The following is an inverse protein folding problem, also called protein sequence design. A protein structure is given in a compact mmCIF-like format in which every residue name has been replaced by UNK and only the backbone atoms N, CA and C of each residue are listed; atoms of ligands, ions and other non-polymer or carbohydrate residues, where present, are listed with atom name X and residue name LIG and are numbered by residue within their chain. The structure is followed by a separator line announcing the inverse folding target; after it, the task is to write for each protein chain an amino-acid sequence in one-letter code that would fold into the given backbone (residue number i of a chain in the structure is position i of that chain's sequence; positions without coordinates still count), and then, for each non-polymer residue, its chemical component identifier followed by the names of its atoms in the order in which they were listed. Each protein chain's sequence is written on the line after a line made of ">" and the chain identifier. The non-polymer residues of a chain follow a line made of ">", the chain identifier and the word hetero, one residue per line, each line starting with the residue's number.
data_IF_230873465015
#
_entry.id   IF_230873465015
#
_cell.length_a   1.000
_cell.length_b   1.000
_cell.length_c   1.000
_cell.angle_alpha   90.00
_cell.angle_beta   90.00
_cell.angle_gamma   90.00
#
_symmetry.space_group_name_H-M   'P 1'
#
loop_
_entity.id
_entity.type
_entity.pdbx_description
1 polymer ?
#
# COMPACT_ATOMS: atom_id res chain seq x y z
N UNK A 1 -5.34 17.92 0.27
CA UNK A 1 -5.83 17.51 -0.68
C UNK A 1 -5.00 15.76 -0.77
N UNK A 2 -5.79 14.50 -0.22
CA UNK A 2 -5.70 13.08 -0.16
C UNK A 2 -4.97 12.83 -1.53
N UNK A 3 -4.08 11.68 -1.40
CA UNK A 3 -3.88 10.79 -2.60
C UNK A 3 -5.03 10.05 -3.37
N UNK A 4 -6.25 9.53 -2.13
CA UNK A 4 -7.23 9.19 -2.66
C UNK A 4 -8.22 10.14 -3.53
N UNK A 5 -8.52 11.31 -2.56
CA UNK A 5 -9.12 12.09 -3.74
C UNK A 5 -8.29 12.28 -5.81
N UNK A 6 -7.31 12.38 -4.98
CA UNK A 6 -6.44 12.63 -6.86
C UNK A 6 -6.93 11.27 -7.27
N UNK A 7 -6.92 10.38 -6.95
CA UNK A 7 -7.05 8.62 -7.47
C UNK A 7 -8.69 9.05 -8.17
N UNK A 8 -9.61 9.30 -7.06
CA UNK A 8 -10.86 9.42 -7.66
C UNK A 8 -11.26 10.53 -8.75
N UNK A 9 -10.19 11.77 -8.82
CA UNK A 9 -10.32 12.96 -9.94
C UNK A 9 -9.68 11.78 -10.69
N UNK A 10 -9.05 11.15 -10.87
CA UNK A 10 -8.57 10.89 -11.82
C UNK A 10 -9.40 9.35 -12.83
N UNK A 11 -10.05 8.74 -12.00
CA UNK A 11 -11.11 7.79 -12.58
C UNK A 11 -12.20 8.33 -12.87
N UNK A 12 -12.58 9.54 -12.37
CA UNK A 12 -13.46 10.48 -13.07
C UNK A 12 -13.02 11.14 -14.39
N UNK A 13 -12.27 11.33 -14.56
CA UNK A 13 -11.04 12.14 -15.93
C UNK A 13 -11.43 11.48 -17.22
N UNK A 14 -10.69 9.19 -16.75
CA UNK A 14 -10.58 8.68 -17.77
C UNK A 14 -12.38 8.17 -18.00
N UNK A 15 -13.23 8.13 -16.95
CA UNK A 15 -14.85 7.49 -17.55
C UNK A 15 -15.19 8.35 -18.55
N UNK A 16 -14.72 9.78 -18.75
CA UNK A 16 -15.03 10.89 -19.73
C UNK A 16 -14.44 10.80 -21.28
N UNK A 17 -13.50 9.57 -21.50
CA UNK A 17 -12.72 9.01 -21.87
C UNK A 17 -13.14 8.30 -23.36
N UNK A 18 -14.39 7.43 -22.72
CA UNK A 18 -15.43 6.85 -23.34
C UNK A 18 -14.40 5.27 -23.55
N UNK A 19 -13.27 4.78 -22.74
CA UNK A 19 -12.39 4.03 -22.94
C UNK A 19 -11.36 4.32 -24.19
N UNK A 20 -11.40 5.51 -24.84
CA UNK A 20 -11.01 5.83 -26.15
C UNK A 20 -9.40 6.43 -25.57
N UNK A 21 -8.09 6.23 -26.54
CA UNK A 21 -7.32 7.42 -26.22
C UNK A 21 -5.80 6.29 -25.73
N UNK A 22 -4.91 7.00 -25.94
CA UNK A 22 -3.75 5.81 -25.23
C UNK A 22 -3.96 5.57 -24.12
N UNK A 23 -3.24 4.46 -23.34
CA UNK A 23 -3.01 3.15 -22.36
C UNK A 23 -2.00 4.77 -21.67
N UNK A 24 -2.46 5.09 -20.53
CA UNK A 24 -1.74 5.37 -19.74
C UNK A 24 -1.24 4.95 -18.18
N UNK A 25 0.18 4.62 -17.99
CA UNK A 25 0.55 4.46 -16.59
C UNK A 25 1.01 5.13 -15.34
N UNK A 26 0.15 4.69 -14.38
CA UNK A 26 0.35 6.60 -13.79
C UNK A 26 1.60 5.70 -12.22
N UNK A 27 1.97 5.97 -11.89
CA UNK A 27 3.12 5.78 -10.26
C UNK A 27 3.69 4.32 -10.56
N UNK A 28 4.39 3.89 -11.70
CA UNK A 28 4.88 3.13 -11.99
C UNK A 28 6.46 2.97 -11.84
N UNK A 29 6.83 2.91 -10.74
CA UNK A 29 8.25 3.24 -9.77
C UNK A 29 8.91 1.81 -9.44
N UNK A 30 9.59 2.10 -8.45
CA UNK A 30 9.54 0.86 -7.01
C UNK A 30 9.29 1.19 -6.00
N UNK A 31 8.50 2.21 -5.80
CA UNK A 31 7.38 2.48 -4.97
C UNK A 31 6.81 4.27 -4.98
N UNK A 32 5.74 4.52 -5.37
CA UNK A 32 4.74 3.30 -5.86
C UNK A 32 4.68 2.59 -7.40
N UNK A 33 4.88 1.40 -7.38
CA UNK A 33 4.59 0.51 -8.51
C UNK A 33 5.09 -0.96 -8.28
N UNK A 34 6.42 -1.43 -8.24
CA UNK A 34 6.87 -2.54 -7.77
C UNK A 34 6.64 -3.40 -6.68
N UNK A 35 6.33 -2.86 -5.59
CA UNK A 35 5.98 -3.06 -4.31
C UNK A 35 4.59 -3.88 -4.74
N UNK A 36 3.83 -3.37 -5.47
CA UNK A 36 2.25 -3.92 -5.96
C UNK A 36 2.42 -5.56 -6.15
N UNK A 37 3.24 -5.82 -7.30
CA UNK A 37 3.40 -6.80 -8.26
C UNK A 37 4.27 -7.53 -6.90
N UNK A 38 5.43 -7.08 -5.88
CA UNK A 38 5.65 -7.82 -5.11
C UNK A 38 4.97 -8.34 -4.00
N UNK A 39 3.71 -7.28 -3.67
CA UNK A 39 2.50 -8.34 -3.04
C UNK A 39 1.67 -9.04 -3.76
N UNK A 40 1.45 -9.34 -4.59
CA UNK A 40 1.02 -10.12 -5.88
C UNK A 40 1.82 -11.85 -6.01
N UNK A 41 3.28 -11.21 -6.03
CA UNK A 41 4.65 -12.82 -5.76
C UNK A 41 4.18 -13.01 -4.40
N UNK A 42 3.60 -12.48 -2.98
CA UNK A 42 3.72 -12.76 -2.03
C UNK A 42 3.05 -14.00 -2.00
N UNK A 43 1.31 -13.14 -2.25
CA UNK A 43 0.61 -14.37 -1.84
C UNK A 43 0.41 -15.25 -2.74
N UNK A 44 0.85 -15.17 -4.52
CA UNK A 44 1.59 -16.51 -5.15
C UNK A 44 2.12 -16.97 -4.08
N UNK A 45 3.44 -17.06 -3.84
CA UNK A 45 4.07 -17.96 -3.31
C UNK A 45 3.71 -18.58 -1.36
N UNK A 46 3.45 -17.44 -1.11
CA UNK A 46 2.33 -18.21 0.21
C UNK A 46 1.23 -19.34 0.07
N UNK A 47 0.55 -18.91 -0.95
CA UNK A 47 -0.66 -19.76 -1.59
C UNK A 47 -0.13 -21.33 -2.14
N UNK A 48 1.00 -21.07 -3.06
CA UNK A 48 1.70 -22.35 -3.42
C UNK A 48 2.42 -23.26 -2.73
N UNK A 49 3.09 -22.62 -1.05
CA UNK A 49 3.49 -23.62 -0.61
C UNK A 49 2.62 -23.91 0.25
N UNK A 50 1.42 -23.14 0.51
CA UNK A 50 0.32 -23.86 1.98
C UNK A 50 -0.87 -24.96 0.77
N UNK A 51 -0.65 -24.72 -0.44
CA UNK A 51 -0.82 -25.77 -1.04
C UNK A 51 -0.21 -27.37 -0.87
N UNK A 52 1.22 -26.70 -1.47
CA UNK A 52 2.14 -27.42 -1.68
C UNK A 52 2.00 -28.53 -0.07
N UNK A 53 2.05 -28.33 1.19
CA UNK A 53 2.08 -28.55 2.50
C UNK A 53 1.14 -29.12 2.82
N UNK A 54 -0.20 -29.16 2.28
CA UNK A 54 -1.56 -29.63 2.74
C UNK A 54 -2.33 -28.93 3.55
N UNK A 55 -1.22 -27.44 3.81
CA UNK A 55 -1.92 -26.43 4.87
C UNK A 55 -2.73 -25.78 4.51
N UNK A 56 -3.54 -25.38 2.99
CA UNK A 56 -4.19 -24.86 2.11
C UNK A 56 -5.75 -24.63 2.88
N UNK A 57 -5.98 -23.17 2.98
CA UNK A 57 -7.73 -23.69 3.39
C UNK A 57 -8.46 -23.61 2.21
N UNK A 58 -9.69 -24.38 2.68
CA UNK A 58 -10.62 -24.51 1.04
C UNK A 58 -10.62 -23.44 0.51
N UNK A 59 -10.38 -23.36 -1.28
CA UNK A 59 -10.79 -22.68 -1.80
C UNK A 59 -9.43 -21.81 -2.21
N UNK A 60 -8.07 -21.95 -1.39
CA UNK A 60 -7.31 -21.12 -1.99
C UNK A 60 -6.47 -22.17 -3.35
N UNK A 61 -6.03 -23.36 -3.82
CA UNK A 61 -5.64 -24.08 -4.07
C UNK A 61 -7.07 -23.28 -6.08
N UNK A 62 -7.84 -23.83 -5.67
CA UNK A 62 -8.66 -22.78 -7.13
C UNK A 62 -8.17 -21.12 -7.35
N UNK A 63 -8.35 -20.39 -6.15
CA UNK A 63 -7.98 -18.97 -6.38
C UNK A 63 -6.82 -19.14 -6.73
N UNK A 64 -5.83 -19.59 -6.31
CA UNK A 64 -4.16 -19.79 -6.97
C UNK A 64 -4.76 -20.39 -8.67
N UNK A 65 -4.93 -21.06 -8.92
CA UNK A 65 -5.20 -21.93 -9.85
C UNK A 65 -5.70 -20.60 -11.23
N UNK A 66 -6.72 -19.57 -10.61
CA UNK A 66 -7.74 -18.83 -11.36
C UNK A 66 -6.87 -17.61 -11.13
N UNK A 67 -5.87 -17.51 -11.01
CA UNK A 67 -4.76 -15.92 -10.51
C UNK A 67 -6.10 -14.68 -9.94
N UNK A 68 -7.12 -15.32 -8.96
CA UNK A 68 -7.81 -14.61 -8.70
C UNK A 68 -7.42 -13.99 -7.21
N UNK A 69 -6.41 -12.52 -7.51
CA UNK A 69 -6.10 -12.24 -6.47
C UNK A 69 -6.76 -11.68 -4.81
N UNK A 70 -7.90 -10.81 -5.15
CA UNK A 70 -8.76 -10.75 -4.18
C UNK A 70 -9.40 -11.80 -3.33
N UNK A 71 -9.50 -12.41 -3.85
CA UNK A 71 -10.29 -13.79 -3.17
C UNK A 71 -9.20 -14.84 -2.92
N UNK A 72 -8.08 -14.76 -3.51
CA UNK A 72 -6.48 -15.67 -3.04
C UNK A 72 -6.20 -15.01 -1.53
N UNK A 73 -6.36 -13.39 -1.79
CA UNK A 73 -6.06 -12.78 -0.03
C UNK A 73 -6.90 -12.94 0.92
N UNK A 74 -8.45 -12.73 0.53
CA UNK A 74 -9.30 -13.04 1.27
C UNK A 74 -9.46 -14.53 1.80
N UNK A 75 -8.92 -15.66 1.31
CA UNK A 75 -8.74 -17.05 1.79
C UNK A 75 -7.85 -17.16 2.27
N UNK A 76 -6.60 -16.73 2.08
CA UNK A 76 -5.62 -16.60 3.05
C UNK A 76 -5.44 -16.30 4.39
N UNK A 77 -6.30 -15.26 4.27
CA UNK A 77 -7.07 -14.25 5.58
C UNK A 77 -5.73 -13.24 5.89
N UNK A 78 -5.37 -12.70 4.77
CA UNK A 78 -4.47 -11.20 4.86
C UNK A 78 -5.48 -10.25 5.43
N UNK A 79 -4.76 -9.72 6.45
CA UNK A 79 -5.80 -8.28 7.25
C UNK A 79 -4.44 -7.45 6.91
N UNK A 80 -3.70 -7.29 7.15
CA UNK A 80 -2.54 -6.36 6.74
C UNK A 80 -1.29 -6.39 5.60
N UNK A 81 -1.23 -5.09 5.21
CA UNK A 81 0.46 -5.59 4.15
C UNK A 81 0.79 -4.27 4.86
N UNK A 82 2.04 -4.16 5.07
CA UNK A 82 3.45 -3.00 5.38
C UNK A 82 4.27 -3.37 4.20
N UNK A 83 4.62 -2.25 3.93
CA UNK A 83 6.00 -1.76 2.92
C UNK A 83 6.62 -1.05 3.34
N UNK A 84 7.77 -1.69 3.72
CA UNK A 84 9.08 -0.65 4.64
C UNK A 84 9.71 -0.85 3.57
N UNK A 85 10.83 0.06 3.51
CA UNK A 85 12.09 0.04 2.69
C UNK A 85 12.98 0.38 3.87
N UNK A 86 14.43 -0.11 3.28
CA UNK A 86 15.44 0.09 4.28
C UNK A 86 16.97 0.07 3.08
N UNK A 87 17.04 1.79 3.15
CA UNK A 87 18.37 2.24 2.32
C UNK A 87 19.41 1.85 2.92
N UNK A 88 20.41 1.68 2.34
CA UNK A 88 21.88 0.90 2.73
C UNK A 88 22.78 1.64 2.37
N UNK A 89 22.73 2.75 1.31
CA UNK A 89 23.12 3.85 0.67
C UNK A 89 23.87 4.61 1.97
N UNK A 90 25.63 4.85 1.77
CA UNK A 90 26.53 5.42 2.37
C UNK A 90 27.04 6.48 1.88
N UNK A 91 27.00 7.66 1.95
CA UNK A 91 27.85 8.73 1.32
C UNK A 91 29.18 8.50 1.69
N UNK A 92 30.55 8.95 0.54
CA UNK A 92 31.76 9.34 1.01
C UNK A 92 32.18 10.31 1.69
N UNK A 93 31.28 10.87 2.04
CA UNK A 93 31.95 11.90 3.67
C UNK A 93 30.83 11.88 4.53
N UNK A 94 31.26 12.31 5.83
CA UNK A 94 30.49 12.24 6.57
C UNK A 94 29.27 12.68 6.94
N UNK A 95 27.93 13.23 7.00
CA UNK A 95 26.90 13.67 7.37
C UNK A 95 27.49 14.91 8.40
N UNK A 96 27.50 16.47 7.98
CA UNK A 96 27.38 17.51 9.29
C UNK A 96 26.57 17.85 10.13
N UNK A 97 26.83 18.44 10.97
CA UNK A 97 25.79 18.57 12.12
C UNK A 97 24.67 19.25 11.43
N UNK A 98 23.45 18.99 11.82
CA UNK A 98 22.04 19.51 11.16
C UNK A 98 21.78 19.61 10.05
N UNK A 99 22.61 18.69 9.23
CA UNK A 99 22.44 18.49 7.99
C UNK A 99 21.46 17.18 7.95
N UNK A 100 20.27 17.16 7.10
CA UNK A 100 19.43 16.27 6.79
C UNK A 100 19.76 15.66 5.09
N UNK A 101 19.81 14.49 5.51
CA UNK A 101 20.44 14.08 3.64
C UNK A 101 19.74 12.78 3.85
N UNK A 102 18.71 12.60 1.99
CA UNK A 102 18.48 11.46 1.90
C UNK A 102 18.63 11.00 0.28
N UNK A 103 18.47 9.65 0.21
CA UNK A 103 18.93 9.09 -0.92
C UNK A 103 18.54 9.70 -2.60
N UNK A 104 17.35 10.34 -2.16
CA UNK A 104 16.33 10.53 -3.28
C UNK A 104 16.01 12.50 -2.77
N UNK A 105 14.93 13.20 -3.27
CA UNK A 105 14.61 14.06 -3.20
C UNK A 105 14.21 14.34 -1.76
N UNK A 106 14.90 15.39 -1.24
CA UNK A 106 14.85 15.90 0.43
C UNK A 106 13.33 16.42 0.49
N UNK A 107 13.16 17.58 -0.71
CA UNK A 107 11.65 18.46 -0.64
C UNK A 107 10.65 17.15 -0.36
N UNK A 108 10.65 16.52 -2.01
CA UNK A 108 9.80 15.18 -1.92
C UNK A 108 9.36 14.63 -0.82
N UNK A 109 10.30 13.86 0.05
CA UNK A 109 10.52 13.13 1.83
C UNK A 109 9.86 14.18 2.57
N UNK A 110 10.36 15.46 2.63
CA UNK A 110 9.71 16.35 3.39
C UNK A 110 8.19 16.49 2.97
N UNK A 111 7.55 16.97 2.15
CA UNK A 111 6.33 16.68 1.46
C UNK A 111 5.40 15.86 2.00
N UNK A 112 6.21 14.36 1.67
CA UNK A 112 5.06 13.30 2.06
C UNK A 112 5.26 13.25 3.66
N UNK A 113 6.22 13.44 4.33
CA UNK A 113 6.93 13.23 6.12
C UNK A 113 5.63 14.20 6.60
N UNK A 114 5.16 16.03 5.76
CA UNK A 114 4.02 16.56 6.21
C UNK A 114 2.60 16.39 6.14
N UNK A 115 2.40 15.48 5.12
CA UNK A 115 0.88 15.44 4.54
C UNK A 115 0.58 14.39 5.60
N UNK A 116 -0.40 14.25 5.59
CA UNK A 116 -1.75 13.36 6.69
C UNK A 116 -1.18 11.72 5.99
N UNK A 117 -1.08 10.96 6.68
CA UNK A 117 -0.99 9.80 6.84
C UNK A 117 -1.83 8.77 6.03
N UNK A 118 -2.11 8.24 5.27
CA UNK A 118 -2.80 7.84 4.45
C UNK A 118 -2.67 6.07 4.51
N UNK A 119 -3.71 5.56 4.76
CA UNK A 119 -3.42 4.32 5.01
C UNK A 119 -4.79 2.84 4.18
N UNK A 120 -4.46 2.10 3.31
CA UNK A 120 -5.22 1.01 2.85
C UNK A 120 -6.63 0.77 3.91
N UNK A 121 -7.97 0.48 3.79
CA UNK A 121 -8.53 -0.06 4.42
C UNK A 121 -9.61 -1.26 4.45
N UNK A 122 -9.15 -2.40 4.71
CA UNK A 122 -10.11 -3.42 3.94
C UNK A 122 -11.68 -3.50 4.94
N UNK A 123 -12.41 -4.82 4.08
CA UNK A 123 -13.79 -4.83 4.22
C UNK A 123 -14.17 -5.31 6.13
N UNK A 124 -12.58 -6.18 6.86
CA UNK A 124 -12.66 -6.70 7.94
C UNK A 124 -12.35 -5.54 8.71
N UNK A 125 -12.22 -4.14 8.58
CA UNK A 125 -11.54 -3.26 9.18
C UNK A 125 -12.86 -2.87 10.01
N UNK A 126 -13.06 -3.09 11.27
CA UNK A 126 -14.38 -2.27 11.99
C UNK A 126 -14.25 -0.89 13.00
N UNK A 127 -13.17 -0.67 13.77
CA UNK A 127 -12.97 0.75 14.10
C UNK A 127 -11.80 1.17 14.04
N UNK A 128 -12.18 2.50 13.24
CA UNK A 128 -10.96 3.56 12.81
C UNK A 128 -10.33 3.85 14.50
N UNK A 129 -8.68 4.47 13.68
CA UNK A 129 -7.95 4.59 14.55
C UNK A 129 -8.36 6.22 14.85
N UNK A 130 -7.45 6.81 16.48
CA UNK A 130 -8.13 7.99 16.43
C UNK A 130 -7.33 9.12 15.61
N UNK A 131 -8.42 9.92 15.27
CA UNK A 131 -8.10 10.94 14.41
C UNK A 131 -8.40 10.28 12.98
N UNK A 132 -9.03 9.47 12.62
CA UNK A 132 -9.03 9.04 11.48
C UNK A 132 -10.39 9.00 10.87
N UNK A 133 -10.92 9.13 9.52
CA UNK A 133 -11.71 9.36 9.39
C UNK A 133 -11.67 8.51 7.49
N UNK A 134 -12.93 8.06 7.43
CA UNK A 134 -13.25 7.33 5.97
C UNK A 134 -13.97 8.22 4.93
N UNK A 135 -13.24 8.16 4.02
CA UNK A 135 -13.60 9.06 2.63
C UNK A 135 -15.45 9.03 2.61
N UNK A 136 -15.82 10.16 2.12
CA UNK A 136 -17.60 9.79 1.76
C UNK A 136 -18.19 9.50 0.60
N UNK A 137 -17.29 9.06 -0.63
CA UNK A 137 -17.02 9.06 -1.83
C UNK A 137 -16.94 7.76 -2.23
N UNK A 138 -16.37 7.43 -3.52
CA UNK A 138 -15.96 6.10 -3.76
C UNK A 138 -15.53 5.11 -3.20
N UNK A 139 -14.76 3.76 -3.39
CA UNK A 139 -14.97 2.39 -3.15
C UNK A 139 -14.52 2.85 -1.38
N UNK A 140 -14.38 3.44 -0.51
CA UNK A 140 -13.81 4.25 0.83
C UNK A 140 -12.69 2.91 1.33
N UNK A 141 -11.86 2.40 0.37
CA UNK A 141 -10.68 1.74 0.72
C UNK A 141 -9.61 2.10 1.29
N UNK A 142 -9.72 3.40 1.58
CA UNK A 142 -8.49 3.88 1.77
C UNK A 142 -9.45 5.56 3.45
N UNK A 143 -8.64 4.84 4.45
CA UNK A 143 -8.57 5.79 5.54
C UNK A 143 -7.48 7.22 5.39
N UNK A 144 -7.91 8.45 5.67
CA UNK A 144 -7.06 9.43 6.20
C UNK A 144 -6.88 9.89 7.63
N UNK A 145 -5.63 9.71 8.80
CA UNK A 145 -5.30 10.36 9.71
C UNK A 145 -5.44 11.63 9.85
N UNK A 146 -5.91 12.46 10.54
CA UNK A 146 -5.71 13.95 10.55
C UNK A 146 -4.21 13.87 11.13
N UNK A 147 -3.29 14.12 11.29
CA UNK A 147 -2.10 14.18 11.27
C UNK A 147 -0.76 14.08 10.34
N UNK A 148 0.42 14.32 10.65
CA UNK A 148 1.50 14.45 9.72
C UNK A 148 2.10 12.63 9.51
N UNK A 149 2.53 12.03 8.81
CA UNK A 149 3.12 10.91 8.77
C UNK A 149 4.57 10.35 9.33
N UNK A 150 4.85 11.76 9.05
CA UNK A 150 6.25 11.95 10.08
C UNK A 150 6.22 11.35 11.62
N UNK A 151 4.68 11.59 12.14
CA UNK A 151 4.46 11.84 13.68
C UNK A 151 3.28 10.36 13.86
N UNK A 152 2.52 9.58 12.74
CA UNK A 152 1.99 8.62 12.76
C UNK A 152 2.97 7.82 12.73
N UNK A 153 3.22 6.52 13.58
CA UNK A 153 3.79 5.38 14.13
C UNK A 153 2.88 3.94 13.50
N UNK A 154 4.03 3.02 13.29
CA UNK A 154 3.26 1.78 12.72
C UNK A 154 4.46 0.98 13.20
N UNK A 155 3.72 0.18 14.47
CA UNK A 155 4.46 -0.91 14.72
C UNK A 155 4.35 -2.23 13.80
N UNK A 156 5.58 -2.85 13.11
CA UNK A 156 5.56 -3.92 12.21
C UNK A 156 6.48 -5.33 12.03
N UNK A 157 5.96 -5.96 11.56
CA UNK A 157 6.90 -7.15 11.79
C UNK A 157 7.79 -7.30 10.47
N UNK A 158 9.03 -7.86 10.03
CA UNK A 158 9.80 -8.42 9.06
C UNK A 158 10.65 -9.62 9.65
N UNK A 159 10.54 -10.32 8.36
CA UNK A 159 11.50 -12.08 8.90
C UNK A 159 12.75 -11.41 9.90
N UNK A 160 12.21 -12.35 11.34
CA UNK A 160 13.79 -12.45 12.10
C UNK A 160 13.54 -10.94 12.89
N UNK A 161 12.99 -9.52 12.97
CA UNK A 161 12.70 -8.23 13.58
C UNK A 161 11.48 -7.80 13.78
N UNK A 162 11.24 -7.37 15.05
CA UNK A 162 9.96 -6.10 15.02
C UNK A 162 11.00 -5.03 14.29
N UNK A 163 9.63 -4.21 13.63
CA UNK A 163 10.06 -2.97 12.97
C UNK A 163 9.25 -1.80 13.77
N UNK A 164 9.53 -0.74 13.72
CA UNK A 164 8.58 0.74 13.81
C UNK A 164 8.60 1.44 12.88
N UNK A 165 7.91 2.08 11.87
CA UNK A 165 7.88 3.04 11.19
C UNK A 165 7.18 4.06 10.95
N UNK A 166 7.30 5.12 10.33
CA UNK A 166 6.46 6.13 9.74
C UNK A 166 5.76 6.26 8.68
N UNK A 167 4.24 5.99 9.07
CA UNK A 167 3.57 5.92 7.96
C UNK A 167 2.91 7.40 7.03
N UNK A 168 4.47 6.97 5.53
CA UNK A 168 4.38 7.93 4.61
C UNK A 168 3.29 7.05 3.71
N UNK A 169 2.33 8.50 3.36
CA UNK A 169 1.24 8.34 2.40
C UNK A 169 1.85 7.93 0.97
N UNK A 170 1.12 6.51 0.59
CA UNK A 170 1.61 6.36 -1.02
C UNK A 170 0.38 6.07 -1.58
N UNK A 171 0.65 6.24 -3.33
CA UNK A 171 -0.28 5.23 -3.84
C UNK A 171 -0.73 3.71 -3.79
N UNK A 172 -0.28 2.87 -3.39
CA UNK A 172 -0.60 1.71 -3.13
C UNK A 172 -1.18 1.47 -1.91
N UNK A 173 -1.64 2.83 -1.07
CA UNK A 173 -2.52 1.69 0.40
C UNK A 173 -4.09 2.23 -0.66
N UNK A 174 -3.71 2.68 -1.80
CA UNK A 174 -5.46 2.56 -2.21
C UNK A 174 -5.23 1.29 -3.57
N UNK A 175 -4.30 1.45 -4.35
CA UNK A 175 -4.25 0.66 -5.27
C UNK A 175 -4.24 -0.36 -4.90
N UNK A 176 -3.33 -1.14 -3.84
CA UNK A 176 -3.45 -2.47 -3.47
C UNK A 176 -4.94 -2.77 -2.88
N UNK A 177 -5.25 -1.67 -1.93
CA UNK A 177 -6.83 -2.52 -1.21
C UNK A 177 -7.51 -2.63 -2.36
N UNK A 178 -7.27 -1.53 -2.81
CA UNK A 178 -8.38 -1.61 -4.36
C UNK A 178 -8.37 -3.06 -4.77
N UNK A 179 -7.33 -2.97 -5.54
CA UNK A 179 -7.37 -4.29 -6.28
C UNK A 179 -7.72 -5.38 -5.33
N UNK A 180 -7.21 -5.86 -4.09
CA UNK A 180 -6.99 -7.11 -3.15
C UNK A 180 -8.38 -7.35 -2.64
N UNK A 181 -9.28 -6.04 -2.51
CA UNK A 181 -11.04 -6.47 -1.52
C UNK A 181 -11.14 -7.32 -2.98
N UNK A 182 -12.20 -8.11 -2.39
CA UNK A 182 -13.80 -8.83 -2.64
C UNK A 182 -15.04 -7.34 -2.38
N UNK A 183 -15.19 -7.08 -3.33
CA UNK A 183 -16.34 -6.50 -3.48
C UNK A 183 -17.66 -7.62 -3.67
N UNK A 184 -18.55 -6.37 -2.44
CA UNK A 184 -19.99 -7.69 -3.09
C UNK A 184 -20.77 -6.67 -4.07
#
# INVERSE_FOLDING_TARGET
>A
RTLYWRHMKLRKLTDTWGGKGPTAIVEHGANPGLVSHLTKKALFDIATSAVKDGKAATGVAEALAAENFPVLAQKLGVKVIHIAERDTQVANKPKLLNEFVNTWSVEGFYEEGIAPAELGWGTHEKTLPINAYQHLTGPKNQICIAQPGATTWVRSWVPKMETTGMVIRHGEAFTISDHLTVWD
#
